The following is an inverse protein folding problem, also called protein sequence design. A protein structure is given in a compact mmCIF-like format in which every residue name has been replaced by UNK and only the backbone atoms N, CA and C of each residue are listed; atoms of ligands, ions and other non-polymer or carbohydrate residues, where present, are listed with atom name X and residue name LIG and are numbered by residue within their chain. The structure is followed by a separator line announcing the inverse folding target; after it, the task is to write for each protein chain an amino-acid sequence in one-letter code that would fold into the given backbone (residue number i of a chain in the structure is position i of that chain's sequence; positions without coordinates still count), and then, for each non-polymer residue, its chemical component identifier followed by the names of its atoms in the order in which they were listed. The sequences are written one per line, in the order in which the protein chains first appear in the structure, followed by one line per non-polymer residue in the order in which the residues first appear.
data_IF_185084653521
#
_entry.id   IF_185084653521
#
_cell.length_a   1.000
_cell.length_b   1.000
_cell.length_c   1.000
_cell.angle_alpha   90.00
_cell.angle_beta   90.00
_cell.angle_gamma   90.00
#
_symmetry.space_group_name_H-M   'P 1'
#
loop_
_entity.id
_entity.type
_entity.pdbx_description
1 polymer ?
#
# COMPACT_ATOMS: atom_id res chain seq x y z
N UNK A 1 4.40 6.65 -3.81
CA UNK A 1 3.71 5.26 -3.85
C UNK A 1 4.86 4.36 -3.15
N UNK A 2 4.66 3.23 -2.49
CA UNK A 2 5.61 2.00 -1.98
C UNK A 2 5.62 1.08 -2.45
N UNK A 3 6.97 0.69 -3.10
CA UNK A 3 7.00 -0.75 -3.53
C UNK A 3 8.59 -1.40 -2.88
N UNK A 4 8.55 -2.68 -2.55
CA UNK A 4 9.43 -3.73 -2.49
C UNK A 4 10.16 -3.68 -3.58
N UNK A 5 11.70 -4.01 -3.45
CA UNK A 5 12.46 -4.42 -4.54
C UNK A 5 12.21 -5.39 -5.27
N UNK A 6 11.12 -6.22 -5.02
CA UNK A 6 10.45 -7.97 -5.50
C UNK A 6 9.31 -7.23 -5.87
N UNK A 7 8.76 -5.97 -6.10
CA UNK A 7 7.66 -5.53 -7.03
C UNK A 7 7.75 -5.00 -8.09
N UNK A 8 6.51 -5.45 -8.90
CA UNK A 8 6.66 -4.59 -10.40
C UNK A 8 5.34 -4.01 -10.53
N UNK A 9 5.37 -3.06 -11.39
CA UNK A 9 4.10 -2.27 -12.30
C UNK A 9 3.18 -3.25 -12.65
N UNK A 10 2.23 -3.10 -12.83
CA UNK A 10 1.66 -3.97 -14.34
C UNK A 10 0.76 -3.03 -14.82
N UNK A 11 0.99 -3.58 -15.98
CA UNK A 11 1.11 -2.51 -17.47
C UNK A 11 -0.25 -1.83 -17.82
N UNK A 12 0.32 -0.14 -17.93
CA UNK A 12 -0.98 0.58 -17.44
C UNK A 12 -1.31 1.40 -16.26
N UNK A 13 -0.91 0.70 -15.13
CA UNK A 13 -1.08 1.39 -13.57
C UNK A 13 -0.74 2.48 -13.37
N UNK A 14 0.62 2.81 -13.88
CA UNK A 14 0.99 4.15 -13.48
C UNK A 14 0.38 5.19 -14.30
N UNK A 15 -0.59 5.29 -15.76
CA UNK A 15 -1.11 6.64 -16.25
C UNK A 15 -2.99 6.31 -15.53
N UNK A 16 -3.31 5.15 -15.29
CA UNK A 16 -4.29 5.15 -14.04
C UNK A 16 -4.64 5.99 -12.94
N UNK A 17 -3.17 5.32 -12.56
CA UNK A 17 -2.96 6.10 -10.91
C UNK A 17 -3.00 7.94 -10.84
N UNK A 18 -2.13 8.21 -11.75
CA UNK A 18 -1.56 9.66 -12.43
C UNK A 18 -3.06 10.34 -12.96
N UNK A 19 -3.52 9.37 -13.39
CA UNK A 19 -5.02 10.20 -13.94
C UNK A 19 -6.17 10.64 -13.17
N UNK A 20 -6.17 9.54 -12.43
CA UNK A 20 -7.40 9.41 -10.89
C UNK A 20 -6.58 10.16 -10.03
N UNK A 21 -5.54 10.24 -9.60
CA UNK A 21 -4.98 11.41 -8.53
C UNK A 21 -5.13 12.53 -8.54
N UNK A 22 -4.68 12.75 -10.18
CA UNK A 22 -4.59 13.97 -10.99
C UNK A 22 -5.89 14.93 -10.68
N UNK A 23 -7.43 13.98 -11.19
CA UNK A 23 -8.49 14.36 -11.35
C UNK A 23 -9.35 14.44 -9.59
N UNK A 24 -8.83 13.97 -8.51
CA UNK A 24 -9.47 13.85 -7.11
C UNK A 24 -7.77 14.61 -6.12
N UNK A 25 -7.59 15.62 -5.99
CA UNK A 25 -6.41 16.01 -5.02
C UNK A 25 -6.68 15.63 -3.49
N UNK A 26 -8.30 15.75 -3.43
CA UNK A 26 -8.20 14.44 -2.11
C UNK A 26 -8.30 13.63 -1.72
N UNK A 27 -7.56 13.33 -2.14
CA UNK A 27 -7.01 11.60 -2.13
C UNK A 27 -5.76 11.98 -1.34
N UNK A 28 -5.52 11.39 -0.44
CA UNK A 28 -4.27 11.13 0.91
C UNK A 28 -4.09 10.11 0.74
N UNK A 29 -4.71 8.51 0.43
CA UNK A 29 -4.33 7.62 0.65
C UNK A 29 -4.54 6.51 -0.49
N UNK A 30 -4.15 6.15 -1.27
CA UNK A 30 -4.86 5.16 -2.47
C UNK A 30 -4.64 3.16 -2.30
N UNK A 31 -5.38 2.40 -2.16
CA UNK A 31 -4.55 1.00 -2.55
C UNK A 31 -5.27 0.56 -3.39
N UNK A 32 -4.62 -1.15 -4.42
CA UNK A 32 -5.42 -1.70 -4.98
C UNK A 32 -5.43 -3.02 -5.38
N UNK A 33 -6.20 -3.26 -6.03
CA UNK A 33 -5.98 -5.19 -6.12
C UNK A 33 -4.18 -5.24 -7.00
N UNK A 34 -3.69 -6.57 -6.62
CA UNK A 34 -2.38 -7.14 -7.06
C UNK A 34 -2.70 -8.15 -7.40
N UNK A 35 -1.26 -8.91 -7.80
CA UNK A 35 -1.09 -9.91 -8.25
C UNK A 35 -0.04 -10.64 -8.11
N UNK A 36 -0.22 -12.08 -7.52
CA UNK A 36 1.21 -12.70 -7.27
C UNK A 36 2.03 -13.59 -8.12
N UNK A 37 3.12 -13.53 -8.31
CA UNK A 37 3.86 -14.22 -9.71
C UNK A 37 4.92 -14.98 -8.77
N UNK A 38 5.57 -16.07 -9.48
CA UNK A 38 6.98 -16.64 -8.91
C UNK A 38 7.58 -16.39 -10.23
N UNK A 39 8.31 -16.54 -11.27
CA UNK A 39 9.32 -16.24 -12.29
C UNK A 39 8.92 -15.12 -12.95
N UNK A 40 7.83 -15.52 -14.10
CA UNK A 40 7.43 -14.90 -15.60
C UNK A 40 6.01 -13.84 -14.70
N UNK A 41 6.37 -12.62 -14.65
CA UNK A 41 5.05 -11.45 -14.25
C UNK A 41 3.87 -11.50 -15.01
N UNK A 42 3.98 -12.49 -16.41
CA UNK A 42 2.46 -12.31 -17.08
C UNK A 42 1.89 -13.70 -16.87
N UNK A 43 2.25 -14.67 -15.96
CA UNK A 43 1.65 -16.01 -15.45
C UNK A 43 1.32 -15.79 -13.89
N UNK A 44 0.25 -14.96 -13.61
CA UNK A 44 -0.11 -14.85 -12.10
C UNK A 44 -0.32 -15.90 -11.39
N UNK A 45 0.11 -16.26 -10.27
CA UNK A 45 -0.47 -17.61 -9.45
C UNK A 45 -2.05 -17.40 -8.50
N UNK A 46 -2.37 -16.01 -8.46
CA UNK A 46 -3.15 -15.59 -7.51
C UNK A 46 -3.22 -14.32 -8.20
N UNK A 47 -4.48 -13.73 -7.94
CA UNK A 47 -5.30 -12.49 -8.05
C UNK A 47 -5.85 -12.33 -6.59
N UNK A 48 -5.22 -10.80 -5.83
CA UNK A 48 -6.27 -10.01 -4.53
C UNK A 48 -6.96 -8.86 -4.85
N UNK A 49 -8.45 -9.18 -4.61
CA UNK A 49 -9.07 -8.30 -5.09
C UNK A 49 -10.35 -7.74 -4.17
N UNK A 50 -10.54 -6.79 -3.50
CA UNK A 50 -11.09 -6.92 -2.45
C UNK A 50 -12.46 -6.32 -2.13
N UNK A 51 -12.57 -5.36 -3.58
CA UNK A 51 -13.52 -4.76 -4.24
C UNK A 51 -13.70 -4.95 -5.90
N UNK A 52 -15.28 -4.99 -6.14
CA UNK A 52 -14.69 -5.14 -7.45
C UNK A 52 -14.90 -3.94 -8.53
N UNK A 53 -15.03 -2.37 -7.77
CA UNK A 53 -15.38 -1.80 -8.30
C UNK A 53 -14.25 -0.50 -7.69
N UNK A 54 -13.58 0.53 -9.18
CA UNK A 54 -13.12 1.35 -8.15
C UNK A 54 -14.00 2.41 -7.16
N UNK A 55 -13.38 2.95 -5.95
CA UNK A 55 -14.19 3.23 -5.04
C UNK A 55 -13.29 4.27 -4.20
N UNK A 56 -14.23 4.99 -4.38
CA UNK A 56 -13.83 6.22 -3.13
C UNK A 56 -13.78 6.38 -2.19
N UNK A 57 -13.25 6.68 -1.38
CA UNK A 57 -13.51 6.57 0.72
C UNK A 57 -13.99 7.62 1.12
N UNK A 58 -14.72 8.31 1.87
CA UNK A 58 -14.86 9.46 2.63
C UNK A 58 -14.07 9.49 3.70
N UNK A 59 -13.71 9.99 4.35
CA UNK A 59 -12.84 10.35 5.70
C UNK A 59 -13.62 9.29 7.01
N UNK A 60 -13.17 9.11 7.53
CA UNK A 60 -13.72 8.06 8.52
C UNK A 60 -13.40 6.98 8.82
N UNK A 61 -14.29 6.46 10.27
CA UNK A 61 -13.92 5.05 10.59
C UNK A 61 -14.09 4.10 9.72
N UNK A 62 -15.00 3.93 8.75
CA UNK A 62 -14.68 3.15 7.67
C UNK A 62 -13.73 2.91 6.35
N UNK A 63 -13.34 4.17 6.63
CA UNK A 63 -12.16 3.95 5.71
C UNK A 63 -11.04 3.65 6.34
N UNK A 64 -10.90 4.15 7.45
CA UNK A 64 -9.76 3.84 8.39
C UNK A 64 -9.78 2.05 8.69
N UNK A 65 -11.00 1.46 8.91
CA UNK A 65 -10.84 -0.02 9.21
C UNK A 65 -10.95 -0.56 7.79
N UNK A 66 -11.09 -0.08 6.75
CA UNK A 66 -10.60 -0.77 5.05
C UNK A 66 -8.94 -0.49 4.80
N UNK A 67 -8.95 0.30 4.88
CA UNK A 67 -7.35 0.73 4.81
C UNK A 67 -6.43 -0.05 5.35
N UNK A 68 -6.77 0.06 6.93
CA UNK A 68 -5.41 -0.41 8.34
C UNK A 68 -5.54 -1.74 8.09
N UNK A 69 -6.68 -2.72 7.64
CA UNK A 69 -6.17 -4.16 7.38
C UNK A 69 -5.87 -4.76 6.00
N UNK A 70 -5.52 -3.88 4.95
CA UNK A 70 -4.49 -4.00 3.72
C UNK A 70 -3.61 -3.37 3.73
N UNK A 71 -3.00 -3.06 4.90
CA UNK A 71 -1.68 -2.69 4.34
C UNK A 71 -0.49 -3.69 4.60
N UNK A 72 -1.13 -4.82 5.20
CA UNK A 72 0.10 -6.07 4.89
C UNK A 72 0.48 -6.67 3.68
N UNK A 73 -0.09 -6.21 2.50
CA UNK A 73 0.95 -5.68 1.08
C UNK A 73 0.81 -4.13 0.93
N UNK A 74 2.13 -3.83 1.22
CA UNK A 74 2.97 -2.54 1.12
C UNK A 74 3.10 -1.99 -0.38
N UNK A 75 3.52 -3.29 -0.99
CA UNK A 75 3.35 -2.47 -2.33
C UNK A 75 2.24 -2.16 -3.40
N UNK A 76 2.40 -1.19 -3.93
CA UNK A 76 1.51 -0.32 -3.78
C UNK A 76 0.32 0.98 -3.67
N UNK A 77 0.52 0.83 -2.39
CA UNK A 77 0.00 1.51 -1.39
C UNK A 77 0.62 3.08 -1.55
N UNK A 78 -0.19 4.02 -2.00
CA UNK A 78 -0.23 5.43 -2.44
C UNK A 78 -0.45 6.38 -1.01
N UNK A 79 0.63 6.90 -1.06
CA UNK A 79 0.38 8.58 0.18
C UNK A 79 0.62 9.50 -0.46
N UNK A 80 -0.16 10.47 0.02
CA UNK A 80 -0.03 12.24 -0.26
C UNK A 80 1.34 12.56 0.46
N UNK A 81 2.97 11.97 -0.08
CA UNK A 81 3.91 12.41 0.41
C UNK A 81 3.96 13.95 1.40
N UNK A 82 3.27 15.19 0.95
CA UNK A 82 3.28 16.45 1.74
C UNK A 82 2.49 16.16 3.27
N UNK A 83 0.83 15.53 3.10
CA UNK A 83 0.41 14.75 4.49
C UNK A 83 0.84 14.32 4.87
N UNK A 84 1.33 12.72 4.36
CA UNK A 84 1.99 12.00 5.14
C UNK A 84 3.15 12.07 6.12
N UNK A 85 4.04 13.38 5.75
CA UNK A 85 5.06 14.13 6.02
C UNK A 85 4.86 15.44 7.32
N UNK A 86 3.73 15.68 6.83
CA UNK A 86 3.12 16.20 8.33
C UNK A 86 2.39 15.81 9.54
N UNK A 87 2.27 14.11 8.86
CA UNK A 87 1.91 13.28 10.47
C UNK A 87 3.04 12.52 10.67
N UNK A 88 4.73 12.64 10.15
CA UNK A 88 5.09 12.04 10.86
C UNK A 88 5.80 11.80 11.96
N UNK A 89 5.89 10.55 12.45
CA UNK A 89 5.86 10.34 14.14
C UNK A 89 7.15 9.32 14.19
N UNK A 90 8.60 10.04 15.35
CA UNK A 90 9.45 8.96 15.70
C UNK A 90 8.58 8.02 16.66
N UNK A 91 7.67 7.51 17.10
CA UNK A 91 6.94 6.98 18.04
C UNK A 91 7.07 5.12 17.37
N UNK A 92 6.56 5.58 16.32
CA UNK A 92 6.73 4.22 14.96
C UNK A 92 7.73 4.40 14.04
N UNK A 93 8.21 5.21 14.00
CA UNK A 93 9.47 5.27 13.05
C UNK A 93 10.07 3.85 13.09
N UNK A 94 10.59 3.45 12.14
CA UNK A 94 11.72 2.58 11.91
C UNK A 94 11.34 1.37 12.68
N UNK A 95 9.78 1.28 12.50
CA UNK A 95 8.93 -0.05 13.05
C UNK A 95 8.67 -0.61 11.81
N UNK A 96 8.46 -2.32 11.59
CA UNK A 96 7.46 -3.14 10.45
C UNK A 96 6.46 -2.34 9.90
N UNK A 97 5.56 -1.82 10.76
CA UNK A 97 4.02 -1.24 10.44
C UNK A 97 3.89 0.20 10.40
N UNK A 98 4.70 0.73 10.42
CA UNK A 98 4.65 2.46 9.92
C UNK A 98 3.53 2.48 9.17
N UNK A 99 3.33 1.94 8.28
CA UNK A 99 2.25 1.99 7.17
C UNK A 99 0.83 2.08 7.67
N UNK A 100 0.70 1.19 8.79
CA UNK A 100 -0.63 1.29 9.64
C UNK A 100 -1.15 2.57 10.25
N UNK A 101 -0.23 3.02 11.02
CA UNK A 101 -0.24 4.03 11.39
C UNK A 101 -0.40 5.56 10.63
N UNK A 102 0.50 5.49 9.69
CA UNK A 102 0.03 6.30 8.18
C UNK A 102 -1.41 6.32 7.87
N UNK A 103 -2.23 5.34 7.55
CA UNK A 103 -3.13 4.69 6.88
C UNK A 103 -4.53 5.14 7.78
N UNK A 104 -4.05 5.52 9.50
CA UNK A 104 -4.91 5.38 10.07
C UNK A 104 -5.28 7.27 10.57
N UNK A 105 -4.21 8.33 10.12
CA UNK A 105 -3.87 8.93 10.23
C UNK A 105 -4.19 9.98 8.80
N UNK A 106 -4.28 9.39 7.94
CA UNK A 106 -4.32 10.27 6.41
C UNK A 106 -5.79 9.87 6.57
N UNK A 107 -6.44 8.91 6.53
CA UNK A 107 -7.83 8.89 6.24
C UNK A 107 -8.87 9.50 7.64
N UNK A 108 -7.96 10.21 8.62
CA UNK A 108 -8.71 11.47 9.18
C UNK A 108 -8.55 12.76 8.71
N UNK A 109 -7.58 12.31 8.03
CA UNK A 109 -7.44 14.17 6.40
C UNK A 109 -8.03 14.03 5.38
N UNK A 110 -8.63 13.06 4.64
CA UNK A 110 -8.83 13.07 3.55
C UNK A 110 -9.32 11.89 2.75
N UNK A 111 -9.55 11.70 1.62
CA UNK A 111 -10.07 10.65 1.39
C UNK A 111 -9.28 9.48 0.72
N UNK A 112 -10.01 8.60 0.82
CA UNK A 112 -9.42 6.79 0.76
C UNK A 112 -9.52 6.26 -1.17
N UNK A 113 -8.70 6.03 -1.52
CA UNK A 113 -9.47 5.12 -2.86
C UNK A 113 -9.08 3.99 -3.10
N UNK A 114 -9.52 3.46 -3.51
CA UNK A 114 -9.22 1.77 -4.23
C UNK A 114 -9.67 1.48 -5.45
N UNK A 115 -8.44 0.85 -6.23
CA UNK A 115 -8.31 0.91 -7.60
C UNK A 115 -8.59 -0.90 -7.59
N UNK A 116 -9.34 -1.00 -8.37
CA UNK A 116 -9.96 -2.21 -8.80
C UNK A 116 -9.10 -3.56 -9.36
N UNK A 117 -8.14 -2.70 -10.31
CA UNK A 117 -7.70 -3.32 -11.21
C UNK A 117 -6.12 -3.75 -10.39
N UNK A 118 -5.74 -4.94 -11.25
CA UNK A 118 -4.69 -5.54 -10.85
C UNK A 118 -3.38 -4.19 -10.88
N UNK A 119 -2.56 -2.96 -10.07
CA UNK A 119 -2.11 -2.24 -10.31
C UNK A 119 -0.69 -2.57 -10.38
N UNK A 120 -0.36 -3.62 -9.39
CA UNK A 120 0.84 -4.05 -9.15
C UNK A 120 1.47 -5.58 -8.66
N UNK A 121 2.13 -6.15 -9.17
CA UNK A 121 2.56 -7.54 -8.85
C UNK A 121 4.08 -7.64 -7.78
N UNK A 122 3.86 -8.81 -7.06
CA UNK A 122 4.31 -9.85 -6.03
C UNK A 122 4.83 -10.48 -6.10
N UNK A 123 6.27 -11.08 -6.04
CA UNK A 123 7.03 -11.83 -6.44
C UNK A 123 7.06 -12.60 -5.17
N UNK A 124 6.33 -14.44 -5.31
CA UNK A 124 6.24 -14.63 -4.14
C UNK A 124 7.36 -16.12 -3.73
N UNK A 125 8.24 -15.95 -4.34
CA UNK A 125 9.32 -16.66 -4.51
C UNK A 125 10.52 -15.69 -3.29
N UNK A 126 10.45 -14.47 -3.15
CA UNK A 126 11.34 -13.49 -2.18
C UNK A 126 11.01 -13.74 -1.03
N UNK A 127 12.03 -13.73 -0.06
CA UNK A 127 11.51 -13.67 1.65
C UNK A 127 11.57 -12.19 1.46
N UNK A 128 10.48 -11.48 2.50
CA UNK A 128 9.81 -10.14 2.62
C UNK A 128 11.24 -9.93 3.56
N UNK A 129 11.77 -8.49 3.40
CA UNK A 129 12.68 -7.91 3.69
C UNK A 129 12.76 -7.84 5.39
N UNK A 130 11.68 -7.79 6.01
CA UNK A 130 10.86 -7.74 7.60
C UNK A 130 12.26 -8.03 8.75
N UNK A 131 12.08 -7.35 9.49
CA UNK A 131 13.10 -7.56 10.26
C UNK A 131 14.56 -7.13 10.24
N UNK A 132 15.66 -6.80 8.69
CA UNK A 132 16.47 -6.75 8.96
C UNK A 132 17.02 -5.00 9.33
N UNK A 133 16.26 -3.98 9.37
CA UNK A 133 16.28 -2.65 10.11
C UNK A 133 17.75 -2.80 11.25
N UNK A 134 17.84 -2.18 11.48
CA UNK A 134 19.02 -1.63 12.89
C UNK A 134 18.24 -1.67 14.33
N UNK A 135 17.05 -0.82 14.17
CA UNK A 135 15.85 -1.12 15.10
C UNK A 135 15.05 -2.03 15.26
N UNK A 136 15.53 -3.12 14.18
CA UNK A 136 14.16 -4.37 15.10
C UNK A 136 15.19 -5.71 14.49
N UNK A 137 16.57 -5.29 15.14
CA UNK A 137 17.47 -6.52 15.23
C UNK A 137 17.64 -7.15 16.63
N UNK A 138 17.04 -8.08 16.99
CA UNK A 138 17.59 -8.68 18.16
C UNK A 138 15.75 -8.83 19.14
N UNK A 139 14.81 -7.85 18.63
CA UNK A 139 13.24 -7.70 18.81
C UNK A 139 12.60 -8.86 18.27
N UNK A 140 12.88 -9.59 16.94
CA UNK A 140 12.30 -10.46 16.36
C UNK A 140 13.57 -11.45 15.91
N UNK A 141 13.60 -13.07 16.78
CA UNK A 141 14.30 -14.05 16.07
C UNK A 141 13.35 -14.47 14.77
N UNK A 142 13.95 -14.82 14.02
CA UNK A 142 13.74 -15.61 13.04
C UNK A 142 12.91 -16.85 13.57
N UNK A 143 12.10 -17.45 12.67
CA UNK A 143 11.67 -19.09 12.40
C UNK A 143 12.68 -20.15 12.36
#
# INVERSE_FOLDING_TARGET
MIMGNDDLLADGALSKIVKVLKANPEIVLATRAYGWFKENPNELCDTVRHLTDDTLFQPGADAIKFFFRRVGVISGFIVNAEKAKKLSSDLFDGRLYYQMYLAGMLMAEGQGYYFSDVMTLSRDTEAPDFGNAGTEKGVFSNP
#
